data_IF_057667222149
#
_entry.id   IF_057667222149
#
_cell.length_a   1.000
_cell.length_b   1.000
_cell.length_c   1.000
_cell.angle_alpha   90.00
_cell.angle_beta   90.00
_cell.angle_gamma   90.00
#
_symmetry.space_group_name_H-M   'P 1'
#
loop_
_entity.id
_entity.type
_entity.pdbx_description
1 polymer ?
#
# COMPACT_ATOMS: atom_id res chain seq x y z
N UNK A 1 43.83 0.79 -26.26
CA UNK A 1 45.36 1.38 -25.60
C UNK A 1 44.58 2.11 -23.90
N UNK A 2 45.15 1.47 -23.11
CA UNK A 2 44.51 1.33 -21.41
C UNK A 2 46.06 2.19 -21.05
N UNK A 3 45.33 3.01 -19.93
CA UNK A 3 46.34 3.43 -18.64
C UNK A 3 46.67 2.68 -17.56
N UNK A 4 47.56 1.77 -17.26
CA UNK A 4 48.08 1.25 -16.13
C UNK A 4 48.38 2.19 -14.72
N UNK A 5 47.52 2.33 -13.74
CA UNK A 5 47.82 2.69 -12.54
C UNK A 5 48.37 2.13 -11.94
N UNK A 6 49.59 2.25 -11.33
CA UNK A 6 50.05 1.46 -9.66
C UNK A 6 50.08 2.84 -9.13
N UNK A 7 50.31 1.97 -7.88
CA UNK A 7 51.15 2.66 -6.34
C UNK A 7 49.90 2.75 -5.13
N UNK A 8 50.47 1.93 -4.64
CA UNK A 8 51.45 1.63 -3.14
C UNK A 8 51.01 2.73 -2.08
N UNK A 9 50.87 2.37 -0.75
CA UNK A 9 50.47 2.82 0.23
C UNK A 9 50.16 1.78 1.86
N UNK A 10 51.67 1.62 1.85
CA UNK A 10 52.41 1.29 3.43
C UNK A 10 51.63 1.52 4.59
N UNK A 11 51.61 0.17 5.15
CA UNK A 11 51.56 -0.76 6.08
C UNK A 11 51.81 0.28 7.90
N UNK A 12 50.59 0.37 8.14
CA UNK A 12 50.94 0.73 10.24
C UNK A 12 50.65 -0.01 11.21
N UNK A 13 50.98 -1.28 11.57
CA UNK A 13 50.90 -1.74 12.59
C UNK A 13 51.00 -1.04 14.05
N UNK A 14 50.25 -0.39 14.95
CA UNK A 14 50.44 -0.03 15.75
C UNK A 14 50.06 -1.47 16.90
N UNK A 15 51.11 -1.56 17.47
CA UNK A 15 51.70 -2.35 19.04
C UNK A 15 51.57 -1.66 19.91
N UNK A 16 50.38 -1.52 20.54
CA UNK A 16 50.12 -1.05 21.90
C UNK A 16 50.61 -2.29 22.77
N UNK A 17 51.57 -2.15 23.35
CA UNK A 17 51.71 -3.01 24.80
C UNK A 17 50.86 -2.42 25.91
N UNK A 18 49.86 -3.81 26.37
CA UNK A 18 49.28 -3.70 27.25
C UNK A 18 50.10 -4.40 28.68
N UNK A 19 50.19 -3.22 29.72
CA UNK A 19 50.90 -3.71 30.87
C UNK A 19 50.33 -4.93 31.70
N UNK A 20 49.94 -5.78 31.69
CA UNK A 20 49.38 -6.40 32.98
C UNK A 20 49.00 -6.16 33.97
N UNK A 21 48.30 -5.11 34.72
CA UNK A 21 47.65 -5.01 35.70
C UNK A 21 47.35 -6.66 36.85
N UNK A 22 47.40 -6.97 37.43
CA UNK A 22 46.91 -8.24 37.84
C UNK A 22 46.01 -7.63 39.35
N UNK A 23 44.63 -7.02 38.54
CA UNK A 23 43.81 -7.00 39.70
C UNK A 23 42.48 -8.43 40.06
N UNK A 24 42.26 -8.67 41.65
CA UNK A 24 41.82 -9.87 42.01
C UNK A 24 40.33 -10.08 41.38
N UNK A 25 40.99 -11.25 41.37
CA UNK A 25 39.28 -12.08 40.37
C UNK A 25 38.30 -11.95 41.46
N UNK A 26 37.32 -10.86 41.03
CA UNK A 26 35.85 -10.68 41.83
C UNK A 26 34.98 -12.01 40.81
N UNK A 27 34.28 -13.08 41.96
CA UNK A 27 33.43 -14.07 41.41
C UNK A 27 32.54 -13.75 39.78
N UNK A 28 33.30 -14.32 38.45
CA UNK A 28 32.48 -14.24 37.71
C UNK A 28 31.06 -14.53 37.80
N UNK A 29 30.21 -13.50 37.59
CA UNK A 29 28.33 -13.33 37.73
C UNK A 29 28.26 -14.23 36.45
N UNK A 30 28.25 -16.00 36.70
CA UNK A 30 27.58 -16.86 35.49
C UNK A 30 26.70 -15.96 34.66
N UNK A 31 26.99 -15.53 33.57
CA UNK A 31 26.40 -14.86 32.72
C UNK A 31 25.33 -16.02 31.64
N UNK A 32 24.21 -15.98 32.06
CA UNK A 32 23.25 -17.04 31.65
C UNK A 32 23.61 -16.97 29.78
N UNK A 33 23.69 -18.03 29.06
CA UNK A 33 23.63 -18.22 27.58
C UNK A 33 22.23 -17.50 26.84
N UNK A 34 22.77 -15.80 25.75
CA UNK A 34 21.95 -14.82 25.53
C UNK A 34 20.87 -16.35 25.27
N UNK A 35 19.33 -15.74 25.37
CA UNK A 35 18.73 -16.76 24.93
C UNK A 35 18.26 -16.76 23.67
N UNK A 36 18.46 -17.88 22.96
CA UNK A 36 17.96 -17.72 20.75
C UNK A 36 16.77 -17.55 20.81
N UNK A 37 16.46 -16.76 20.45
CA UNK A 37 14.82 -16.31 20.04
C UNK A 37 14.26 -17.45 19.19
N UNK A 38 14.75 -18.28 18.26
CA UNK A 38 14.12 -19.22 17.88
C UNK A 38 14.01 -20.69 18.85
N UNK A 39 15.05 -20.54 19.80
CA UNK A 39 14.91 -21.48 20.41
C UNK A 39 13.64 -21.37 21.23
N UNK A 40 13.19 -20.34 21.91
CA UNK A 40 11.74 -20.04 22.38
C UNK A 40 10.58 -20.75 22.18
N UNK A 41 9.63 -21.11 22.62
CA UNK A 41 8.46 -21.78 22.67
C UNK A 41 7.51 -20.90 21.22
N UNK A 42 7.16 -21.39 20.75
CA UNK A 42 5.72 -20.76 19.52
C UNK A 42 5.35 -19.95 20.45
N UNK A 43 4.52 -20.22 20.98
CA UNK A 43 3.26 -19.11 21.88
C UNK A 43 4.34 -17.84 22.37
N UNK A 44 5.33 -18.29 23.06
CA UNK A 44 6.54 -16.62 23.18
C UNK A 44 6.87 -15.55 21.78
N UNK A 45 6.89 -16.62 21.03
CA UNK A 45 7.10 -16.08 19.51
C UNK A 45 6.19 -15.15 18.94
N UNK A 46 5.07 -15.85 18.89
CA UNK A 46 3.70 -15.11 18.68
C UNK A 46 3.70 -14.18 19.56
N UNK A 47 3.78 -14.11 20.56
CA UNK A 47 3.40 -12.81 21.36
C UNK A 47 4.51 -11.60 21.11
N UNK A 48 5.81 -11.87 21.16
CA UNK A 48 6.83 -11.24 20.33
C UNK A 48 6.19 -10.57 19.05
N UNK A 49 6.09 -11.48 17.69
CA UNK A 49 5.12 -10.60 16.60
C UNK A 49 3.96 -9.66 17.33
N UNK A 50 3.27 -10.43 18.04
CA UNK A 50 2.48 -9.08 18.60
C UNK A 50 2.88 -8.06 19.33
N UNK A 51 3.96 -7.79 19.73
CA UNK A 51 4.88 -6.52 19.47
C UNK A 51 5.29 -5.62 18.71
N UNK A 52 5.40 -6.69 17.62
CA UNK A 52 6.45 -6.25 16.56
C UNK A 52 5.38 -5.49 15.45
N UNK A 53 3.37 -6.04 15.54
CA UNK A 53 2.82 -5.01 14.66
C UNK A 53 2.76 -3.89 14.41
N UNK A 54 2.76 -3.19 13.19
CA UNK A 54 2.52 -1.45 13.22
C UNK A 54 1.57 -0.88 13.91
N UNK A 55 1.72 0.71 14.42
CA UNK A 55 0.65 0.92 14.38
C UNK A 55 -0.82 0.85 12.83
N UNK A 56 -1.72 0.70 13.30
CA UNK A 56 -3.20 0.74 11.84
C UNK A 56 -3.44 2.03 11.62
N UNK A 57 -3.09 1.93 10.75
CA UNK A 57 -3.39 3.55 9.72
C UNK A 57 -4.90 3.67 9.43
N UNK A 58 -5.64 4.20 9.84
CA UNK A 58 -7.34 4.86 9.22
C UNK A 58 -7.07 5.69 7.69
N UNK A 59 -6.98 4.93 6.80
CA UNK A 59 -7.36 5.61 5.76
C UNK A 59 -6.16 6.96 5.43
N UNK A 60 -6.32 7.50 4.41
CA UNK A 60 -5.80 9.04 3.82
C UNK A 60 -5.57 9.84 4.78
N UNK A 61 -6.42 10.22 5.57
CA UNK A 61 -6.31 11.51 6.62
C UNK A 61 -5.30 11.04 7.40
N UNK A 62 -4.78 10.12 7.63
CA UNK A 62 -3.43 9.77 8.17
C UNK A 62 -2.07 10.57 7.67
N UNK A 63 -1.67 11.71 7.72
CA UNK A 63 -0.30 12.26 7.38
C UNK A 63 0.23 11.97 7.25
N UNK A 64 1.07 10.27 7.71
CA UNK A 64 2.22 9.65 7.35
C UNK A 64 2.16 8.08 7.38
N UNK A 65 1.34 7.96 6.00
CA UNK A 65 1.15 6.38 5.72
C UNK A 65 2.55 6.11 4.87
N UNK A 66 3.07 4.89 5.41
CA UNK A 66 4.29 4.18 5.04
C UNK A 66 3.98 3.68 3.59
N UNK A 67 4.23 3.68 2.42
CA UNK A 67 4.62 3.37 1.20
C UNK A 67 5.60 2.11 1.37
N UNK A 68 4.81 0.70 0.97
CA UNK A 68 5.84 -0.68 1.00
C UNK A 68 6.34 -0.72 0.14
N UNK A 69 6.74 0.27 -0.86
CA UNK A 69 7.63 0.07 -1.90
C UNK A 69 8.45 1.33 -1.68
N UNK A 70 9.45 1.79 -1.16
CA UNK A 70 10.57 2.65 -0.86
C UNK A 70 10.36 3.52 -2.22
N UNK A 71 9.83 5.23 -2.33
CA UNK A 71 10.92 5.92 -3.17
C UNK A 71 11.65 5.35 -4.09
N UNK A 72 11.89 5.54 -5.33
CA UNK A 72 12.73 5.79 -5.88
C UNK A 72 13.99 6.95 -5.40
N UNK A 73 15.21 6.56 -4.94
CA UNK A 73 15.61 7.46 -4.16
C UNK A 73 17.06 8.27 -4.93
N UNK A 74 16.00 8.88 -6.12
CA UNK A 74 16.65 9.81 -7.01
C UNK A 74 16.50 11.17 -6.68
N UNK A 75 15.91 11.47 -5.63
CA UNK A 75 16.29 13.09 -5.42
C UNK A 75 17.21 12.44 -3.98
N UNK A 76 17.91 13.08 -4.21
CA UNK A 76 18.94 13.41 -3.12
C UNK A 76 18.67 14.91 -2.17
N UNK A 77 18.32 14.36 -1.04
CA UNK A 77 19.08 15.14 0.18
C UNK A 77 18.71 14.64 1.06
N UNK A 78 19.45 13.87 1.84
CA UNK A 78 19.91 13.49 3.46
C UNK A 78 19.02 12.90 3.89
N UNK A 79 19.00 12.06 5.01
CA UNK A 79 18.05 10.97 5.62
C UNK A 79 17.23 11.84 6.43
N UNK A 80 15.66 11.55 5.63
CA UNK A 80 14.39 11.95 6.31
C UNK A 80 14.57 10.96 7.59
N UNK A 81 14.49 11.32 8.71
CA UNK A 81 14.15 10.28 9.73
C UNK A 81 13.74 8.91 9.58
N UNK A 82 12.36 9.58 8.61
CA UNK A 82 11.62 8.46 7.99
C UNK A 82 11.71 7.98 7.16
N UNK A 83 13.10 6.96 7.54
CA UNK A 83 13.36 5.20 7.42
C UNK A 83 12.04 4.77 7.21
N UNK A 84 11.15 3.97 6.15
CA UNK A 84 9.95 3.03 6.11
C UNK A 84 9.24 2.93 7.36
N UNK A 85 8.29 4.00 8.02
CA UNK A 85 7.85 3.24 9.22
C UNK A 85 7.78 1.94 9.84
N UNK A 86 7.63 0.95 8.71
CA UNK A 86 7.51 -0.23 9.04
C UNK A 86 8.87 -0.76 9.51
N UNK A 87 8.91 -0.60 10.96
CA UNK A 87 9.83 -1.17 11.87
C UNK A 87 10.05 -2.56 11.97
N UNK A 88 9.29 -3.52 11.68
CA UNK A 88 9.78 -4.55 11.72
C UNK A 88 9.36 -5.22 10.34
N UNK A 89 9.47 -4.84 9.30
CA UNK A 89 9.10 -5.78 7.89
C UNK A 89 10.03 -6.14 7.60
N UNK A 90 11.09 -6.13 8.36
CA UNK A 90 12.29 -6.65 7.98
C UNK A 90 12.45 -8.29 8.56
N UNK A 91 11.44 -8.53 9.72
CA UNK A 91 11.29 -9.74 9.88
C UNK A 91 10.51 -11.08 8.71
N UNK A 92 9.75 -9.97 8.07
CA UNK A 92 9.10 -10.75 6.84
C UNK A 92 10.22 -11.47 5.60
N UNK A 93 11.47 -11.31 5.89
CA UNK A 93 12.31 -11.39 5.24
C UNK A 93 13.58 -12.24 5.64
N UNK A 94 13.91 -12.23 7.18
CA UNK A 94 15.20 -12.98 7.54
C UNK A 94 15.49 -14.48 7.71
N UNK A 95 14.41 -15.08 7.82
CA UNK A 95 14.59 -16.67 8.20
C UNK A 95 12.93 -16.95 7.19
N UNK A 96 13.00 -18.77 7.14
CA UNK A 96 11.72 -19.27 6.28
C UNK A 96 11.05 -19.61 7.47
N UNK A 97 11.51 -19.90 9.01
CA UNK A 97 10.70 -19.75 10.09
C UNK A 97 9.98 -18.88 10.78
N UNK A 98 10.90 -17.36 10.83
CA UNK A 98 9.62 -16.21 11.07
C UNK A 98 9.37 -16.26 10.02
N UNK A 99 9.62 -16.39 8.59
CA UNK A 99 8.54 -15.79 7.46
C UNK A 99 6.87 -16.43 7.56
N UNK A 100 6.97 -17.82 8.00
CA UNK A 100 6.08 -18.94 8.15
C UNK A 100 5.33 -18.29 9.38
N UNK A 101 5.65 -17.82 10.19
CA UNK A 101 5.12 -17.71 11.65
C UNK A 101 4.79 -16.06 11.63
N UNK A 102 5.63 -15.03 11.25
CA UNK A 102 5.22 -13.72 11.67
C UNK A 102 4.85 -13.05 10.44
N UNK A 103 4.70 -13.03 9.03
CA UNK A 103 4.03 -12.66 7.79
C UNK A 103 2.47 -13.09 7.50
N UNK A 104 2.34 -13.79 8.28
CA UNK A 104 0.78 -13.84 7.66
C UNK A 104 -0.12 -12.95 9.31
N UNK A 105 0.57 -13.07 10.13
CA UNK A 105 -0.06 -11.70 11.35
C UNK A 105 0.19 -10.42 10.78
N UNK A 106 1.44 -9.87 10.29
CA UNK A 106 1.94 -8.95 10.28
C UNK A 106 1.30 -8.29 8.56
N UNK A 107 1.05 -9.20 7.55
CA UNK A 107 -0.04 -9.19 6.34
C UNK A 107 -1.27 -8.76 7.15
N UNK A 108 -2.22 -9.45 7.73
CA UNK A 108 -3.42 -9.84 8.19
C UNK A 108 -3.87 -8.44 9.08
N UNK A 109 -2.65 -7.79 10.06
CA UNK A 109 -2.99 -6.66 10.76
C UNK A 109 -2.59 -5.30 10.04
N UNK A 110 -1.71 -5.29 8.79
CA UNK A 110 -1.14 -3.87 8.40
C UNK A 110 -2.10 -3.50 7.30
N UNK A 111 -1.72 -2.07 7.24
CA UNK A 111 -2.33 -1.49 6.77
C UNK A 111 -1.08 -0.32 4.92
N UNK A 112 -1.58 -0.92 3.93
CA UNK A 112 -0.46 -1.30 2.97
C UNK A 112 -0.95 -0.34 2.09
N UNK A 113 -0.02 0.63 1.28
CA UNK A 113 -0.01 1.99 0.44
C UNK A 113 1.12 1.19 -0.86
N UNK A 114 0.72 0.68 -1.93
CA UNK A 114 1.05 0.47 -3.26
C UNK A 114 0.64 1.48 -4.36
N UNK A 115 1.21 1.59 -5.61
CA UNK A 115 1.09 2.32 -6.70
C UNK A 115 0.19 0.89 -7.47
N UNK A 116 -0.49 1.53 -8.10
CA UNK A 116 -1.47 1.23 -9.30
C UNK A 116 -1.04 0.09 -10.08
N UNK A 117 0.27 0.31 -10.81
CA UNK A 117 1.14 -0.54 -11.49
C UNK A 117 1.86 -1.81 -10.82
N UNK A 118 2.47 -1.47 -9.34
CA UNK A 118 2.36 -2.97 -8.69
C UNK A 118 1.36 -3.93 -8.00
N UNK A 119 -0.26 -3.22 -8.65
CA UNK A 119 -1.28 -4.23 -7.47
C UNK A 119 -0.56 -5.41 -8.27
N UNK A 120 -1.20 -6.05 -9.09
CA UNK A 120 -0.69 -7.63 -9.54
C UNK A 120 0.51 -7.94 -9.18
N UNK A 121 1.24 -7.49 -8.85
CA UNK A 121 3.22 -7.99 -8.35
C UNK A 121 3.21 -8.06 -6.87
N UNK A 122 2.32 -7.40 -6.14
CA UNK A 122 2.29 -7.74 -4.91
C UNK A 122 1.42 -8.52 -4.92
N UNK A 123 0.06 -8.43 -5.63
CA UNK A 123 -0.84 -9.69 -5.20
C UNK A 123 -0.27 -11.31 -5.30
N UNK A 124 0.30 -10.87 -6.41
CA UNK A 124 1.18 -12.25 -6.81
C UNK A 124 2.66 -12.87 -5.63
N UNK A 125 3.14 -11.52 -5.44
CA UNK A 125 3.95 -11.80 -4.60
C UNK A 125 3.56 -12.43 -2.93
N UNK A 126 2.84 -12.12 -2.68
CA UNK A 126 1.76 -11.94 -1.29
C UNK A 126 1.03 -12.60 -0.86
N UNK A 127 -0.11 -13.56 -1.73
CA UNK A 127 -1.19 -14.67 -1.79
C UNK A 127 -0.46 -15.84 -2.59
N UNK A 128 0.18 -15.31 -4.06
CA UNK A 128 0.51 -16.35 -4.89
C UNK A 128 -0.89 -16.18 -6.07
N UNK A 129 -0.80 -17.30 -6.72
CA UNK A 129 -1.90 -17.58 -7.59
C UNK A 129 -3.63 -18.37 -6.85
N UNK A 130 -3.34 -18.00 -5.54
CA UNK A 130 -4.08 -19.06 -5.06
C UNK A 130 -4.95 -18.51 -3.71
N UNK A 131 -6.61 -18.16 -4.79
CA UNK A 131 -7.82 -17.38 -3.99
C UNK A 131 -7.65 -17.50 -2.12
N UNK A 132 -7.20 -18.75 -1.88
CA UNK A 132 -7.77 -19.62 -0.67
C UNK A 132 -6.49 -18.34 0.15
N UNK A 133 -5.42 -17.59 -0.26
CA UNK A 133 -4.79 -16.75 0.39
C UNK A 133 -5.33 -15.43 0.99
N UNK A 134 -6.45 -14.83 0.26
CA UNK A 134 -6.96 -13.79 0.50
C UNK A 134 -7.78 -13.36 1.91
N UNK A 135 -7.92 -14.51 2.41
CA UNK A 135 -8.16 -14.34 4.39
C UNK A 135 -7.39 -13.59 4.76
N UNK A 136 -5.92 -13.82 4.50
CA UNK A 136 -4.96 -13.11 5.27
C UNK A 136 -4.70 -11.56 4.97
N UNK A 137 -5.55 -10.85 3.97
CA UNK A 137 -5.75 -9.39 2.99
C UNK A 137 -5.02 -9.00 4.17
N UNK A 138 -4.54 -7.89 4.23
CA UNK A 138 -4.51 -6.52 4.86
C UNK A 138 -5.56 -5.99 5.56
N UNK A 139 -5.68 -5.21 6.91
CA UNK A 139 -6.53 -4.30 7.10
C UNK A 139 -6.70 -3.21 6.35
N UNK A 140 -6.00 -2.99 5.61
CA UNK A 140 -6.14 -2.06 4.42
C UNK A 140 -5.15 -1.48 3.38
N UNK A 141 -5.94 -1.83 2.18
CA UNK A 141 -4.82 -1.54 0.67
C UNK A 141 -5.42 -0.31 0.24
N UNK A 142 -4.62 0.48 0.21
CA UNK A 142 -4.20 1.82 -0.63
C UNK A 142 -3.71 1.57 -1.78
N UNK A 143 -4.59 1.92 -2.89
CA UNK A 143 -3.52 1.88 -4.24
C UNK A 143 -3.61 3.42 -4.63
N UNK A 144 -2.31 3.88 -4.67
CA UNK A 144 -1.85 5.05 -5.63
C UNK A 144 -2.58 4.98 -6.88
N UNK A 145 -3.31 5.93 -7.19
CA UNK A 145 -3.60 6.16 -8.76
C UNK A 145 -3.44 7.84 -9.33
N UNK A 146 -2.16 7.75 -10.30
CA UNK A 146 -2.01 8.63 -10.16
C UNK A 146 -2.59 9.29 -12.02
N UNK A 147 -3.20 10.32 -12.31
CA UNK A 147 -3.88 10.55 -13.42
C UNK A 147 -3.02 10.43 -14.55
N UNK A 148 -1.81 11.32 -14.56
CA UNK A 148 -0.56 11.46 -15.72
C UNK A 148 -0.15 10.49 -15.68
N UNK A 149 0.51 9.52 -15.12
CA UNK A 149 1.05 8.46 -14.95
C UNK A 149 0.43 7.21 -15.59
N UNK A 150 -1.00 6.84 -15.10
CA UNK A 150 -1.62 5.57 -15.37
C UNK A 150 -2.52 6.14 -16.54
N UNK A 151 -1.89 7.12 -17.50
CA UNK A 151 -2.94 7.11 -18.59
C UNK A 151 -3.08 6.42 -19.31
N UNK A 152 -4.64 5.97 -19.57
CA UNK A 152 -4.58 4.55 -21.00
C UNK A 152 -4.42 3.26 -20.05
N UNK A 153 -3.95 3.29 -18.96
CA UNK A 153 -3.31 1.86 -18.15
C UNK A 153 -4.77 1.38 -17.51
N UNK A 154 -5.19 0.13 -18.00
CA UNK A 154 -6.22 -0.86 -17.55
C UNK A 154 -6.21 -1.55 -16.24
N UNK A 155 -6.83 -0.84 -14.92
CA UNK A 155 -6.66 -1.58 -13.74
C UNK A 155 -7.43 -2.67 -13.73
N UNK A 156 -6.80 -3.94 -13.66
CA UNK A 156 -7.79 -5.44 -13.27
C UNK A 156 -8.09 -5.15 -11.61
N UNK A 157 -9.43 -4.69 -11.42
CA UNK A 157 -10.42 -4.99 -10.33
C UNK A 157 -10.23 -6.41 -10.02
N UNK A 158 -10.44 -7.25 -10.22
CA UNK A 158 -10.27 -8.53 -10.31
C UNK A 158 -10.39 -9.17 -9.25
N UNK A 159 -8.55 -9.28 -8.98
CA UNK A 159 -8.02 -9.82 -7.54
C UNK A 159 -8.42 -9.11 -6.13
N UNK A 160 -8.27 -7.71 -6.60
CA UNK A 160 -9.22 -6.88 -5.63
C UNK A 160 -10.48 -7.12 -5.21
N UNK A 161 -11.67 -7.03 -5.79
CA UNK A 161 -12.79 -8.22 -5.98
C UNK A 161 -12.95 -9.25 -4.89
N UNK A 162 -11.48 -10.22 -5.55
CA UNK A 162 -11.49 -11.60 -4.69
C UNK A 162 -11.46 -11.28 -3.64
N UNK A 163 -10.25 -10.38 -3.11
CA UNK A 163 -9.71 -10.54 -1.74
C UNK A 163 -10.91 -9.80 -1.02
N UNK A 164 -11.66 -8.61 -1.45
CA UNK A 164 -12.72 -7.86 -0.77
C UNK A 164 -14.33 -9.15 -0.65
N UNK A 165 -14.14 -10.27 -1.39
CA UNK A 165 -15.12 -11.22 -1.18
C UNK A 165 -14.50 -11.98 -0.37
N UNK A 166 -13.76 -12.50 0.39
CA UNK A 166 -12.87 -13.31 1.42
C UNK A 166 -12.41 -12.72 2.53
N UNK A 167 -12.51 -11.67 2.29
CA UNK A 167 -11.94 -10.79 3.99
C UNK A 167 -12.76 -9.69 4.18
N UNK A 168 -12.39 -8.95 5.18
CA UNK A 168 -12.76 -7.76 5.33
C UNK A 168 -11.68 -6.51 5.58
N UNK A 169 -10.96 -7.10 4.39
CA UNK A 169 -10.12 -5.49 3.79
C UNK A 169 -10.59 -4.46 3.22
N UNK A 170 -11.12 -3.63 3.51
CA UNK A 170 -10.93 -2.04 3.18
C UNK A 170 -9.41 -1.85 2.02
N UNK A 171 -10.38 -2.18 0.82
CA UNK A 171 -9.20 -1.61 -0.48
C UNK A 171 -9.79 -0.14 -1.14
N UNK A 172 -9.04 0.94 -1.13
CA UNK A 172 -9.29 2.49 -1.57
C UNK A 172 -8.09 2.56 -2.87
N UNK A 173 -8.86 3.34 -3.91
CA UNK A 173 -8.01 4.01 -4.57
C UNK A 173 -7.60 5.21 -4.22
N UNK A 174 -6.61 6.19 -3.87
CA UNK A 174 -6.46 7.47 -3.67
C UNK A 174 -5.57 8.16 -4.46
N UNK A 175 -5.59 9.48 -4.35
CA UNK A 175 -4.88 10.47 -5.49
C UNK A 175 -3.81 10.01 -5.50
N UNK A 176 -2.43 9.89 -6.66
CA UNK A 176 -1.44 9.82 -6.58
C UNK A 176 -0.76 11.28 -5.75
N UNK A 177 -0.82 12.46 -5.88
CA UNK A 177 -0.15 13.39 -4.93
C UNK A 177 -0.34 13.19 -3.40
N UNK A 178 -1.43 12.93 -2.89
CA UNK A 178 -1.34 12.48 -2.12
C UNK A 178 -0.45 11.25 -1.29
N UNK A 179 -1.01 9.96 -2.01
CA UNK A 179 -0.24 9.17 -1.66
C UNK A 179 1.19 9.41 -1.96
N UNK A 180 2.27 10.15 -2.33
CA UNK A 180 3.42 10.53 -2.90
C UNK A 180 3.80 11.66 -1.97
N UNK A 181 2.91 12.15 -0.91
CA UNK A 181 3.09 13.72 -0.19
C UNK A 181 3.82 14.52 -0.84
N UNK A 182 3.49 15.17 -2.23
CA UNK A 182 3.51 16.12 -3.37
C UNK A 182 2.93 17.02 -2.94
N UNK A 183 2.22 17.38 -1.20
CA UNK A 183 1.85 18.31 -1.07
C UNK A 183 1.80 19.82 -1.61
N UNK A 184 1.45 20.80 -1.55
CA UNK A 184 2.07 22.19 -2.46
C UNK A 184 3.21 22.51 -1.45
N UNK A 185 4.72 23.05 -2.35
CA UNK A 185 5.68 23.43 -2.02
C UNK A 185 4.99 24.75 -1.46
N UNK A 186 5.01 25.18 -0.41
CA UNK A 186 4.55 26.70 0.27
C UNK A 186 5.86 27.52 -0.39
N UNK A 187 5.51 28.24 -1.46
CA UNK A 187 6.64 29.88 -1.51
C UNK A 187 6.44 30.82 -0.64
N UNK A 188 6.66 30.19 0.53
CA UNK A 188 6.97 31.47 1.47
C UNK A 188 8.11 31.96 2.03
N UNK A 189 8.39 33.06 1.68
CA UNK A 189 9.56 33.86 1.61
C UNK A 189 10.54 33.94 3.27
N UNK A 190 9.00 34.06 3.95
CA UNK A 190 9.33 33.71 5.38
C UNK A 190 10.21 32.62 5.95
N UNK A 191 9.60 31.43 5.71
CA UNK A 191 9.99 30.27 5.48
C UNK A 191 11.43 29.94 4.71
N UNK A 192 11.53 30.59 3.90
CA UNK A 192 12.92 30.25 3.12
C UNK A 192 14.16 30.85 3.48
N UNK A 193 13.90 32.23 4.44
CA UNK A 193 14.67 33.08 5.29
C UNK A 193 15.10 31.64 6.30
N UNK A 194 14.28 31.03 7.24
CA UNK A 194 14.99 30.52 8.30
C UNK A 194 15.89 29.12 7.92
N UNK A 195 15.56 28.45 6.72
CA UNK A 195 16.46 27.42 6.77
C UNK A 195 17.88 27.45 6.19
N UNK A 196 18.09 28.49 6.34
CA UNK A 196 19.42 29.16 5.75
C UNK A 196 20.64 29.32 7.20
N UNK A 197 19.52 29.46 8.08
CA UNK A 197 20.53 30.47 9.22
C UNK A 197 20.65 29.10 10.40
N UNK A 198 20.06 28.09 10.23
CA UNK A 198 20.83 27.00 11.29
C UNK A 198 20.24 27.13 12.61
N UNK A 199 19.59 27.95 12.83
CA UNK A 199 18.66 27.74 14.37
C UNK A 199 18.13 27.07 14.65
N UNK A 200 17.98 25.85 15.60
CA UNK A 200 17.31 24.44 15.43
C UNK A 200 16.01 25.21 16.68
N UNK A 201 15.90 26.30 17.08
CA UNK A 201 15.40 26.74 18.14
C UNK A 201 13.86 27.73 17.69
N UNK A 202 13.86 27.69 16.69
CA UNK A 202 12.45 28.45 16.44
C UNK A 202 11.23 27.90 16.16
N UNK A 203 10.82 28.40 17.53
CA UNK A 203 9.30 27.38 17.84
C UNK A 203 8.53 27.87 16.77
N UNK A 204 8.31 26.27 15.66
CA UNK A 204 7.76 26.21 14.47
C UNK A 204 6.28 27.32 14.32
N UNK A 205 6.77 28.04 13.54
CA UNK A 205 6.06 29.34 13.60
C UNK A 205 4.80 29.35 12.88
N UNK A 206 3.43 30.20 13.87
CA UNK A 206 2.37 30.06 13.07
C UNK A 206 2.02 30.55 11.38
N UNK A 207 3.09 29.76 10.66
CA UNK A 207 2.90 30.33 9.15
C UNK A 207 1.54 29.72 8.52
N UNK A 208 0.85 30.41 7.68
CA UNK A 208 -0.87 29.40 7.47
C UNK A 208 -0.49 28.44 6.15
N UNK A 209 0.57 27.53 6.17
CA UNK A 209 0.78 26.29 5.25
C UNK A 209 -0.27 25.13 5.60
N UNK A 210 -0.76 25.42 6.78
CA UNK A 210 -1.95 24.39 6.51
C UNK A 210 -2.99 24.73 5.84
N UNK A 211 -3.65 26.42 5.81
CA UNK A 211 -4.40 26.71 5.04
C UNK A 211 -3.71 26.33 3.26
N UNK A 212 -2.99 26.08 2.93
CA UNK A 212 -2.70 26.10 2.05
C UNK A 212 -2.79 24.51 1.52
N UNK A 213 -2.35 23.71 2.34
CA UNK A 213 -2.24 22.42 2.62
C UNK A 213 -3.65 21.56 2.38
N UNK A 214 -4.53 22.30 2.94
CA UNK A 214 -6.39 22.10 3.16
C UNK A 214 -6.83 22.46 1.92
N UNK A 215 -6.52 23.42 0.84
CA UNK A 215 -6.76 23.92 -0.27
C UNK A 215 -6.38 23.28 -1.60
N UNK A 216 -5.25 22.62 -1.05
CA UNK A 216 -4.27 22.20 -2.32
C UNK A 216 -5.19 20.32 -2.15
N UNK A 217 -5.11 20.23 -0.93
CA UNK A 217 -6.14 18.91 -0.55
C UNK A 217 -7.62 18.44 -0.90
N UNK A 218 -8.30 19.31 -0.96
CA UNK A 218 -9.69 19.71 -1.48
C UNK A 218 -9.25 19.90 -2.66
N UNK A 219 -8.61 20.85 -3.61
CA UNK A 219 -8.76 21.14 -4.99
C UNK A 219 -8.23 19.27 -5.67
N UNK A 220 -7.26 18.60 -5.15
CA UNK A 220 -6.81 17.03 -5.63
C UNK A 220 -7.69 16.51 -5.23
N UNK A 221 -8.61 16.25 -4.48
CA UNK A 221 -9.58 15.27 -4.26
C UNK A 221 -10.86 15.67 -5.36
N UNK A 222 -11.36 16.77 -5.35
CA UNK A 222 -12.11 17.35 -6.63
C UNK A 222 -11.55 16.53 -7.76
N UNK A 223 -10.53 16.80 -7.92
CA UNK A 223 -9.76 16.48 -9.41
C UNK A 223 -9.45 14.96 -9.42
N UNK A 224 -9.99 14.36 -8.73
CA UNK A 224 -10.19 12.19 -8.43
C UNK A 224 -11.22 12.57 -7.87
N UNK A 225 -12.50 13.22 -8.32
CA UNK A 225 -13.82 12.79 -7.64
C UNK A 225 -14.07 11.25 -7.98
N UNK A 226 -13.81 11.13 -9.41
CA UNK A 226 -14.16 9.62 -9.53
C UNK A 226 -13.57 8.42 -8.68
N UNK A 227 -12.33 8.78 -7.88
CA UNK A 227 -12.21 7.47 -7.29
C UNK A 227 -13.14 7.72 -5.94
N UNK A 228 -14.14 8.40 -5.38
CA UNK A 228 -14.82 8.63 -4.65
C UNK A 228 -15.83 6.67 -5.44
N UNK A 229 -16.27 6.86 -6.55
CA UNK A 229 -16.81 6.23 -7.39
C UNK A 229 -16.34 4.68 -7.00
N UNK A 230 -15.40 4.64 -7.84
CA UNK A 230 -14.56 3.35 -7.85
C UNK A 230 -14.22 2.91 -6.25
N UNK A 231 -14.21 3.65 -5.27
CA UNK A 231 -14.18 3.46 -4.07
C UNK A 231 -16.11 2.70 -3.67
N UNK A 232 -16.42 3.66 -3.52
CA UNK A 232 -18.16 2.81 -3.43
C UNK A 232 -17.91 1.37 -4.13
N UNK A 233 -17.89 0.96 -5.35
CA UNK A 233 -17.94 -0.45 -6.29
C UNK A 233 -17.12 -0.98 -5.70
N UNK A 234 -15.12 -1.20 -5.07
CA UNK A 234 -15.13 -1.84 -4.24
C UNK A 234 -15.16 -1.99 -2.74
N UNK A 235 -15.79 -0.84 -2.31
CA UNK A 235 -16.86 -1.07 -0.76
C UNK A 235 -17.87 -2.04 -0.90
N UNK A 236 -18.63 -2.08 -1.86
CA UNK A 236 -19.97 -3.06 -1.88
C UNK A 236 -19.95 -4.03 -1.28
N UNK A 237 -20.97 -4.34 -0.30
CA UNK A 237 -21.06 -5.45 0.80
C UNK A 237 -22.22 -6.12 0.59
N UNK A 238 -22.79 -5.92 -0.60
CA UNK A 238 -24.07 -6.80 -0.94
C UNK A 238 -23.85 -8.68 -1.20
N UNK A 239 -24.56 -9.38 -0.27
CA UNK A 239 -23.83 -10.67 -0.05
C UNK A 239 -23.93 -11.38 -1.42
N UNK A 240 -25.12 -10.97 -2.26
CA UNK A 240 -25.12 -11.34 -4.14
C UNK A 240 -23.82 -10.68 -4.52
N UNK A 241 -23.40 -9.96 -4.33
CA UNK A 241 -22.26 -9.80 -5.22
C UNK A 241 -20.80 -9.92 -4.70
N UNK A 242 -20.91 -10.04 -3.86
CA UNK A 242 -19.41 -10.91 -3.10
C UNK A 242 -19.56 -12.46 -3.48
N UNK A 243 -20.96 -13.23 -3.34
CA UNK A 243 -21.21 -14.27 -3.89
C UNK A 243 -21.04 -14.87 -5.49
N UNK A 244 -21.42 -13.87 -6.44
CA UNK A 244 -21.18 -13.93 -7.69
C UNK A 244 -19.82 -13.54 -7.96
N UNK A 245 -18.67 -13.31 -6.95
CA UNK A 245 -17.47 -12.61 -7.34
C UNK A 245 -16.70 -14.16 -7.02
N UNK A 246 -17.10 -14.54 -5.55
CA UNK A 246 -16.48 -16.09 -5.52
C UNK A 246 -16.68 -17.03 -5.98
N UNK A 247 -17.76 -17.09 -6.79
CA UNK A 247 -18.77 -18.51 -7.81
C UNK A 247 -17.91 -18.61 -9.41
N UNK A 248 -17.42 -16.72 -9.51
CA UNK A 248 -16.67 -16.65 -10.61
C UNK A 248 -17.61 -16.19 -11.75
N UNK A 249 -18.61 -16.18 -11.35
CA UNK A 249 -19.86 -15.68 -12.13
C UNK A 249 -19.72 -14.31 -12.54
N UNK A 250 -18.99 -13.30 -11.74
CA UNK A 250 -17.68 -11.82 -12.48
C UNK A 250 -16.83 -12.28 -12.78
N UNK A 251 -16.55 -12.53 -14.00
CA UNK A 251 -14.81 -13.07 -14.89
C UNK A 251 -14.33 -12.55 -14.77
N UNK A 252 -13.97 -11.13 -14.80
CA UNK A 252 -13.33 -10.03 -14.41
C UNK A 252 -14.03 -8.57 -14.72
N UNK A 253 -13.37 -7.27 -13.49
CA UNK A 253 -13.94 -6.35 -13.50
C UNK A 253 -12.50 -5.63 -13.90
N UNK A 254 -12.57 -4.42 -14.56
CA UNK A 254 -11.59 -3.38 -14.73
C UNK A 254 -12.06 -2.12 -15.19
N UNK A 255 -11.34 -0.95 -14.32
CA UNK A 255 -11.31 0.30 -14.34
C UNK A 255 -10.50 0.85 -14.94
N UNK A 256 -10.30 1.89 -15.87
CA UNK A 256 -10.14 2.77 -17.08
C UNK A 256 -10.53 4.41 -16.78
N UNK A 257 -9.00 5.15 -16.93
CA UNK A 257 -9.66 6.20 -16.55
C UNK A 257 -8.75 7.09 -18.09
N UNK A 258 -9.84 7.67 -19.08
CA UNK A 258 -9.50 8.18 -20.36
C UNK A 258 -9.65 9.63 -20.31
N UNK A 259 -8.36 10.32 -19.88
CA UNK A 259 -8.20 11.46 -19.90
C UNK A 259 -8.65 12.71 -21.02
N UNK A 260 -8.68 11.83 -21.43
CA UNK A 260 -9.27 12.74 -23.67
C UNK A 260 -10.31 12.95 -22.87
N UNK A 261 -11.32 11.92 -22.48
CA UNK A 261 -12.47 11.90 -22.71
C UNK A 261 -13.43 12.25 -20.82
N UNK A 262 -12.12 12.48 -20.05
CA UNK A 262 -12.67 12.54 -18.96
C UNK A 262 -14.06 11.90 -17.74
N UNK A 263 -13.77 10.53 -18.86
CA UNK A 263 -15.09 9.71 -18.82
C UNK A 263 -14.12 8.80 -17.75
N UNK A 264 -14.09 8.19 -16.76
CA UNK A 264 -14.00 7.03 -15.93
C UNK A 264 -15.02 6.47 -16.53
N UNK A 265 -14.17 4.30 -16.97
CA UNK A 265 -15.08 3.28 -16.95
C UNK A 265 -14.72 2.06 -16.34
N UNK A 266 -15.84 1.74 -15.99
CA UNK A 266 -15.89 0.05 -15.40
C UNK A 266 -16.19 -0.53 -16.33
N UNK A 267 -15.51 -1.93 -16.57
CA UNK A 267 -15.64 -3.16 -17.38
C UNK A 267 -16.43 -3.71 -16.82
N UNK A 268 -17.51 -4.24 -16.54
CA UNK A 268 -17.77 -5.95 -16.06
C UNK A 268 -18.53 -6.59 -16.68
N UNK A 269 -17.15 -7.75 -16.69
CA UNK A 269 -17.03 -9.25 -17.53
C UNK A 269 -17.99 -9.99 -16.61
N UNK A 270 -19.15 -10.85 -17.19
CA UNK A 270 -20.07 -11.70 -16.82
C UNK A 270 -19.49 -12.96 -17.18
N UNK A 271 -19.40 -13.94 -16.64
CA UNK A 271 -19.54 -15.55 -17.38
C UNK A 271 -21.15 -15.71 -17.45
N UNK A 272 -21.33 -16.44 -18.88
CA UNK A 272 -22.92 -17.24 -19.13
C UNK A 272 -23.77 -17.38 -18.38
N UNK A 273 -23.00 -18.09 -16.85
CA UNK A 273 -24.04 -18.22 -16.15
C UNK A 273 -24.56 -17.28 -15.12
N UNK A 274 -23.57 -16.55 -15.10
CA UNK A 274 -23.76 -14.82 -14.11
C UNK A 274 -25.12 -14.39 -14.87
N UNK A 275 -24.25 -14.15 -16.22
CA UNK A 275 -25.36 -13.70 -17.12
C UNK A 275 -27.30 -13.92 -17.43
N UNK A 276 -26.94 -15.10 -17.15
CA UNK A 276 -28.21 -15.93 -17.17
C UNK A 276 -29.73 -15.64 -16.60
N UNK A 277 -28.99 -15.64 -15.51
CA UNK A 277 -29.82 -15.41 -14.28
C UNK A 277 -30.83 -13.95 -14.71
N UNK A 278 -30.12 -12.83 -15.50
CA UNK A 278 -31.03 -11.59 -15.59
C UNK A 278 -30.65 -11.23 -17.12
N UNK A 279 -30.47 -12.24 -18.51
CA UNK A 279 -30.23 -12.21 -19.46
C UNK A 279 -32.00 -12.34 -20.50
N UNK A 280 -33.07 -12.08 -19.64
CA UNK A 280 -34.58 -12.47 -19.73
C UNK A 280 -35.08 -11.58 -21.41
N UNK A 281 -34.72 -11.82 -22.25
CA UNK A 281 -35.66 -10.70 -23.40
C UNK A 281 -34.98 -9.05 -23.00
N UNK A 282 -34.72 -8.81 -22.07
CA UNK A 282 -34.21 -7.17 -22.02
C UNK A 282 -33.11 -7.03 -22.64
N UNK A 283 -32.95 -5.62 -23.31
CA UNK A 283 -31.88 -4.74 -23.79
C UNK A 283 -30.73 -4.57 -23.38
N UNK A 284 -29.48 -5.05 -23.67
CA UNK A 284 -28.15 -4.58 -22.51
C UNK A 284 -28.20 -3.70 -21.81
N UNK A 285 -28.94 -2.60 -21.88
CA UNK A 285 -28.48 -1.54 -20.58
C UNK A 285 -29.52 -1.86 -19.56
N UNK A 286 -31.13 -2.77 -19.98
CA UNK A 286 -31.93 -2.56 -19.03
C UNK A 286 -31.31 -3.71 -18.21
N UNK A 287 -31.02 -5.05 -19.06
CA UNK A 287 -29.81 -6.02 -18.36
C UNK A 287 -28.89 -5.18 -17.49
N UNK A 288 -28.31 -4.40 -17.75
CA UNK A 288 -26.91 -3.73 -17.03
C UNK A 288 -27.65 -3.09 -15.90
N UNK A 289 -28.81 -2.72 -15.76
CA UNK A 289 -29.60 -1.24 -14.48
C UNK A 289 -30.41 -2.47 -13.50
N UNK A 290 -30.81 -3.22 -14.56
CA UNK A 290 -31.35 -4.15 -13.17
C UNK A 290 -30.52 -4.84 -12.82
N UNK A 291 -29.26 -5.78 -13.28
CA UNK A 291 -27.77 -6.36 -12.91
C UNK A 291 -27.64 -5.53 -11.79
N UNK A 292 -26.91 -4.02 -11.58
CA UNK A 292 -26.27 -3.13 -10.90
C UNK A 292 -27.38 -2.97 -9.59
N UNK A 293 -28.53 -2.64 -9.89
CA UNK A 293 -29.68 -2.74 -8.83
C UNK A 293 -29.80 -4.13 -7.86
N UNK A 294 -30.21 -5.15 -8.77
CA UNK A 294 -29.79 -5.94 -7.65
C UNK A 294 -28.34 -6.57 -6.91
N UNK A 295 -27.23 -6.28 -7.41
CA UNK A 295 -25.87 -5.98 -7.09
C UNK A 295 -25.80 -5.45 -5.66
N UNK A 296 -26.51 -4.17 -5.27
CA UNK A 296 -26.47 -2.88 -4.72
C UNK A 296 -25.82 -1.75 -5.31
N UNK A 297 -25.68 -1.67 -6.72
CA UNK A 297 -24.96 -0.53 -7.43
C UNK A 297 -25.84 0.07 -7.78
N UNK A 298 -27.25 0.52 -7.93
CA UNK A 298 -28.21 1.00 -8.66
C UNK A 298 -27.61 2.41 -8.62
N UNK A 299 -26.70 3.31 -7.31
CA UNK A 299 -26.10 4.84 -7.46
C UNK A 299 -25.17 5.07 -8.72
N UNK A 300 -24.75 3.69 -9.03
CA UNK A 300 -23.49 3.90 -9.98
C UNK A 300 -23.84 4.31 -11.42
N UNK A 301 -25.12 3.93 -11.64
CA UNK A 301 -25.63 4.93 -12.37
C UNK A 301 -25.64 6.35 -12.78
N UNK A 302 -26.13 6.80 -11.50
CA UNK A 302 -26.03 8.82 -11.68
C UNK A 302 -24.61 8.79 -11.02
N UNK A 303 -23.96 8.08 -10.86
CA UNK A 303 -22.58 8.46 -10.55
C UNK A 303 -22.00 8.75 -12.11
N UNK A 304 -20.95 9.67 -12.41
CA UNK A 304 -20.58 10.16 -13.69
C UNK A 304 -19.36 8.87 -13.72
N UNK A 305 -19.66 7.74 -13.49
CA UNK A 305 -18.98 6.74 -13.94
C UNK A 305 -19.86 5.89 -15.01
N UNK A 306 -19.31 5.63 -16.48
CA UNK A 306 -19.63 4.88 -16.94
C UNK A 306 -19.45 3.43 -16.53
N UNK A 307 -20.81 2.38 -16.88
CA UNK A 307 -20.20 0.77 -16.61
C UNK A 307 -20.87 0.24 -17.59
N UNK A 308 -20.17 -0.36 -18.30
CA UNK A 308 -20.05 -1.57 -19.16
C UNK A 308 -19.98 -2.90 -19.27
N UNK A 309 -20.92 -3.71 -19.72
CA UNK A 309 -21.04 -4.82 -19.22
C UNK A 309 -20.36 -5.65 -21.07
N UNK A 310 -19.78 -6.84 -20.32
CA UNK A 310 -19.51 -7.75 -21.18
C UNK A 310 -19.90 -9.28 -20.41
N UNK A 311 -20.49 -10.05 -21.38
CA UNK A 311 -20.51 -11.70 -21.48
C UNK A 311 -19.60 -12.27 -22.04
N UNK A 312 -18.85 -13.33 -21.33
CA UNK A 312 -17.73 -14.34 -22.32
C UNK A 312 -18.96 -15.56 -22.59
N UNK A 313 -18.15 -15.41 -23.55
CA UNK A 313 -18.87 -17.14 -24.19
C UNK A 313 -17.73 -17.77 -23.72
N UNK A 314 -17.74 -18.84 -22.77
CA UNK A 314 -16.26 -20.17 -22.64
C UNK A 314 -16.37 -20.50 -24.04
#
# INVERSE_FOLDING_TARGET
>A
MAPKSKEQGTKRCQKRAKTATAAASQPTAETKPPCRFLELPPEVRNRIYDYAIETVYHGWSSYHFPSLLVRDCTHNQYPLPYLSSRNFFGLTQVNEQIRTEYRPIWLHKSSILIKAKHVTEFLHSFYGLKKDNYSMAPKLLQISWHMEEDLDEELDLTDLLEIRARSDTKIELIPGPIADDEGPVPECNECELDNNEGNEDVDLFDCPHWEMYDEWLDDTISSYLHLTWVNDFLANKNPQWLAQIRDGSVFSANFRHFVRRFEPTITINLSRAGASSVLGKTTLSEFAKEYLSSVGHADLQDSGLEVVFGVRSS
#
